data_IF_624314566986
#
_entry.id   IF_624314566986
#
_cell.length_a   1.000
_cell.length_b   1.000
_cell.length_c   1.000
_cell.angle_alpha   90.00
_cell.angle_beta   90.00
_cell.angle_gamma   90.00
#
_symmetry.space_group_name_H-M   'P 1'
#
loop_
_entity.id
_entity.type
_entity.pdbx_description
1 polymer ?
#
# COMPACT_ATOMS: atom_id res chain seq x y z
N UNK A 1 11.13 8.61 -15.50
CA UNK A 1 12.20 8.38 -14.58
C UNK A 1 11.71 7.02 -14.48
N UNK A 2 12.36 5.59 -15.05
CA UNK A 2 11.93 4.37 -14.13
C UNK A 2 12.58 4.55 -12.06
N UNK A 3 11.16 4.50 -11.29
CA UNK A 3 11.56 4.04 -10.01
C UNK A 3 11.98 2.54 -10.51
N UNK A 4 12.98 2.64 -9.75
CA UNK A 4 13.54 1.34 -9.39
C UNK A 4 14.26 0.69 -8.24
N UNK A 5 13.13 -0.07 -6.97
CA UNK A 5 13.65 -0.16 -5.74
C UNK A 5 13.80 -1.45 -5.52
N UNK A 6 15.11 -2.15 -5.83
CA UNK A 6 15.18 -3.68 -5.42
C UNK A 6 16.50 -3.89 -5.19
N UNK A 7 16.66 -3.94 -3.16
CA UNK A 7 17.80 -4.47 -2.52
C UNK A 7 17.55 -5.67 -2.43
N UNK A 8 19.17 -6.01 -2.69
CA UNK A 8 20.05 -7.16 -3.04
C UNK A 8 19.26 -8.41 -2.14
N UNK A 9 18.62 -7.73 -0.87
CA UNK A 9 17.99 -9.16 -0.02
C UNK A 9 16.77 -9.36 -0.49
N UNK A 10 16.42 -9.16 -1.07
CA UNK A 10 14.57 -9.23 -1.73
C UNK A 10 14.87 -10.83 -2.49
N UNK A 11 16.11 -10.95 -2.98
CA UNK A 11 16.40 -12.23 -4.21
C UNK A 11 15.80 -13.43 -3.24
N UNK A 12 16.56 -13.66 -1.78
CA UNK A 12 16.87 -14.73 -0.86
C UNK A 12 15.42 -14.69 0.15
N UNK A 13 15.05 -13.08 0.00
CA UNK A 13 13.28 -13.30 0.52
C UNK A 13 12.41 -13.53 -0.21
N UNK A 14 12.58 -13.58 -1.77
CA UNK A 14 11.91 -14.80 -2.36
C UNK A 14 12.00 -16.32 -2.54
N UNK A 15 13.00 -16.83 -2.47
CA UNK A 15 13.12 -18.02 -2.24
C UNK A 15 12.57 -18.35 -0.84
N UNK A 16 12.95 -17.65 0.20
CA UNK A 16 12.35 -18.34 1.52
C UNK A 16 10.67 -17.65 1.84
N UNK A 17 10.53 -17.09 0.92
CA UNK A 17 9.22 -16.99 0.74
C UNK A 17 8.35 -18.11 0.38
N UNK A 18 8.95 -18.52 -0.95
CA UNK A 18 8.22 -19.84 -1.94
C UNK A 18 8.58 -21.36 -1.27
N UNK A 19 9.57 -21.10 -0.10
CA UNK A 19 9.91 -22.36 0.29
C UNK A 19 8.67 -22.55 1.81
N UNK A 20 8.66 -20.86 2.71
CA UNK A 20 7.68 -21.49 3.52
C UNK A 20 6.33 -21.43 3.07
N UNK A 21 5.82 -20.46 1.65
CA UNK A 21 4.60 -20.99 1.51
C UNK A 21 4.15 -22.35 1.35
N UNK A 22 4.63 -23.42 0.99
CA UNK A 22 4.62 -24.84 0.69
C UNK A 22 3.76 -24.99 1.64
N UNK A 23 3.91 -24.91 3.28
CA UNK A 23 3.22 -25.32 4.49
C UNK A 23 2.19 -24.39 4.74
N UNK A 24 2.37 -23.43 4.12
CA UNK A 24 1.20 -22.46 4.48
C UNK A 24 -0.78 -22.95 3.68
N UNK A 25 -1.52 -22.32 4.32
CA UNK A 25 -2.76 -22.60 4.20
C UNK A 25 -3.51 -21.89 3.65
N UNK A 26 -3.01 -20.39 3.78
CA UNK A 26 -3.74 -18.94 3.84
C UNK A 26 -2.73 -18.04 3.78
N UNK A 27 -2.62 -17.29 2.29
CA UNK A 27 -1.77 -16.36 2.05
C UNK A 27 -2.79 -14.93 2.49
N UNK A 28 -2.40 -14.36 3.50
CA UNK A 28 -2.70 -12.68 4.15
C UNK A 28 -2.07 -11.75 3.04
N UNK A 29 -2.50 -11.29 2.24
CA UNK A 29 -1.62 -10.13 1.54
C UNK A 29 -2.37 -8.90 2.09
N UNK A 30 -1.27 -8.06 2.33
CA UNK A 30 -1.87 -6.66 3.14
C UNK A 30 -1.38 -5.40 2.01
N UNK A 31 -1.99 -4.63 1.55
CA UNK A 31 -2.39 -3.58 0.96
C UNK A 31 -2.60 -1.97 1.16
N UNK A 32 -2.20 -1.29 0.63
CA UNK A 32 -3.28 -0.27 0.72
C UNK A 32 -3.95 0.40 0.53
N UNK A 33 -5.42 0.45 0.94
CA UNK A 33 -6.57 1.00 0.38
C UNK A 33 -6.30 2.55 -0.11
N UNK A 34 -5.30 3.11 0.04
CA UNK A 34 -5.48 4.71 -0.85
C UNK A 34 -4.95 3.93 -2.36
N UNK A 35 -4.15 3.17 -2.77
CA UNK A 35 -3.81 2.32 -3.52
C UNK A 35 -3.13 1.02 -3.95
N UNK A 36 -4.53 0.21 -4.03
CA UNK A 36 -4.68 -1.09 -3.25
C UNK A 36 -3.75 -2.11 -4.34
N UNK A 37 -4.06 -1.40 -6.11
CA UNK A 37 -3.42 -2.26 -7.04
C UNK A 37 -1.88 -1.83 -7.09
N UNK A 38 -1.68 -0.33 -6.81
CA UNK A 38 -0.35 -0.04 -7.41
C UNK A 38 0.54 -0.78 -6.07
N UNK A 39 -0.22 -1.29 -4.71
CA UNK A 39 0.17 -1.84 -3.27
C UNK A 39 0.44 -3.61 -3.73
N UNK A 40 -0.38 -4.35 -4.69
CA UNK A 40 -0.63 -5.73 -5.13
C UNK A 40 0.64 -6.15 -5.87
N UNK A 41 1.39 -7.12 -4.94
CA UNK A 41 2.69 -7.52 -5.86
C UNK A 41 2.67 -9.05 -6.23
N UNK A 42 2.71 -8.37 -8.12
CA UNK A 42 2.91 -9.76 -8.93
C UNK A 42 3.48 -11.03 -8.19
N UNK A 43 4.66 -10.93 -7.69
CA UNK A 43 5.32 -11.64 -7.28
C UNK A 43 4.80 -12.98 -5.98
N UNK A 44 4.11 -11.96 -5.53
CA UNK A 44 2.94 -12.61 -3.88
C UNK A 44 2.14 -13.60 -5.09
N UNK A 45 1.28 -13.14 -5.56
CA UNK A 45 0.24 -13.90 -6.99
C UNK A 45 1.13 -15.00 -7.33
N UNK A 46 1.57 -14.61 -8.41
CA UNK A 46 2.76 -16.12 -9.17
C UNK A 46 2.45 -17.35 -7.94
N UNK A 47 3.30 -16.46 -6.86
CA UNK A 47 3.85 -17.83 -6.10
C UNK A 47 2.60 -18.62 -5.13
N UNK A 48 1.60 -17.86 -4.75
CA UNK A 48 0.63 -18.18 -4.49
C UNK A 48 -0.43 -19.39 -5.11
N UNK A 49 -0.66 -19.10 -6.63
CA UNK A 49 -1.30 -19.38 -7.36
C UNK A 49 -0.21 -20.63 -7.89
N UNK A 50 0.62 -20.73 -7.98
CA UNK A 50 1.49 -21.96 -8.27
C UNK A 50 1.35 -23.22 -7.24
N UNK A 51 1.16 -22.14 -5.54
CA UNK A 51 1.09 -23.42 -4.77
C UNK A 51 -0.32 -23.44 -4.83
N UNK A 52 -1.49 -23.03 -5.29
CA UNK A 52 -2.59 -23.05 -5.42
C UNK A 52 -3.13 -23.05 -3.85
N UNK A 53 -3.17 -21.70 -3.09
CA UNK A 53 -2.84 -21.26 -1.91
C UNK A 53 -4.13 -19.74 -2.16
N UNK A 54 -5.26 -20.07 -1.38
CA UNK A 54 -6.05 -18.72 -1.33
C UNK A 54 -5.85 -17.71 -0.76
N UNK A 55 -6.00 -16.14 -1.05
CA UNK A 55 -5.28 -15.55 -0.11
C UNK A 55 -6.90 -14.53 0.07
N UNK A 56 -6.28 -14.11 1.18
CA UNK A 56 -7.81 -13.21 1.95
C UNK A 56 -6.40 -11.60 1.96
N UNK A 57 -7.19 -10.95 0.84
CA UNK A 57 -6.64 -9.35 0.42
C UNK A 57 -7.14 -8.59 1.74
N UNK A 58 -6.28 -7.56 2.08
CA UNK A 58 -7.04 -6.79 2.94
C UNK A 58 -5.95 -5.30 2.90
N UNK A 59 -7.04 -4.24 2.49
CA UNK A 59 -7.31 -3.31 1.81
C UNK A 59 -6.85 -2.44 3.21
N UNK A 60 -5.56 -2.29 3.85
CA UNK A 60 -5.54 -1.64 5.38
C UNK A 60 -5.18 0.29 5.34
N UNK A 61 -5.73 0.55 6.20
CA UNK A 61 -5.78 2.27 6.26
C UNK A 61 -6.93 2.18 5.59
N UNK A 62 -8.10 1.73 5.61
CA UNK A 62 -9.09 2.14 4.76
C UNK A 62 -9.78 3.41 5.53
N UNK A 63 -9.24 3.69 6.89
CA UNK A 63 -9.98 4.92 7.32
C UNK A 63 -9.43 6.38 6.52
N UNK A 64 -8.03 6.02 6.02
CA UNK A 64 -7.69 7.30 5.15
C UNK A 64 -8.03 7.03 3.71
N UNK A 65 -8.95 6.15 2.88
CA UNK A 65 -9.02 5.82 1.72
C UNK A 65 -10.75 6.16 1.37
N UNK A 66 -10.86 6.80 0.08
CA UNK A 66 -12.25 7.31 -0.33
C UNK A 66 -12.80 5.71 -0.08
N UNK A 67 -13.87 5.70 0.49
CA UNK A 67 -14.93 5.01 1.00
C UNK A 67 -15.89 4.01 -0.32
N UNK A 68 -16.28 4.95 -1.05
CA UNK A 68 -16.74 4.34 -2.58
C UNK A 68 -15.61 3.66 -3.08
N UNK A 69 -14.57 4.09 -3.93
CA UNK A 69 -13.53 3.43 -4.73
C UNK A 69 -13.24 2.21 -3.75
N UNK A 70 -13.39 2.23 -1.71
CA UNK A 70 -12.48 1.11 -1.69
C UNK A 70 -13.54 -0.23 -1.91
N UNK A 71 -14.65 0.09 -2.01
CA UNK A 71 -16.00 -1.01 -2.45
C UNK A 71 -15.83 -1.36 -3.62
N UNK A 72 -15.56 -0.65 -4.56
CA UNK A 72 -15.14 -1.05 -5.97
C UNK A 72 -14.37 -1.70 -5.88
N UNK A 73 -12.94 -1.33 -5.27
CA UNK A 73 -11.69 -2.24 -5.47
C UNK A 73 -11.96 -4.09 -4.73
N UNK A 74 -13.16 -3.64 -3.53
CA UNK A 74 -13.45 -5.29 -2.67
C UNK A 74 -14.28 -5.77 -3.78
N UNK A 75 -15.35 -5.22 -4.47
CA UNK A 75 -16.04 -6.10 -5.41
C UNK A 75 -14.64 -6.68 -6.76
N UNK A 76 -14.09 -5.94 -6.98
CA UNK A 76 -13.34 -5.91 -7.86
C UNK A 76 -12.53 -7.49 -7.69
N UNK A 77 -11.53 -7.73 -6.37
CA UNK A 77 -11.17 -8.58 -6.27
C UNK A 77 -12.31 -10.15 -5.54
N UNK A 78 -13.11 -9.34 -4.97
CA UNK A 78 -13.79 -10.30 -4.54
C UNK A 78 -14.54 -11.69 -5.95
N UNK A 79 -14.28 -11.27 -6.86
CA UNK A 79 -14.37 -11.75 -8.13
C UNK A 79 -13.82 -12.67 -8.64
N UNK A 80 -12.31 -12.75 -7.80
CA UNK A 80 -10.59 -13.89 -8.73
C UNK A 80 -10.94 -14.56 -7.66
N UNK A 81 -10.74 -15.62 -7.98
CA UNK A 81 -11.03 -17.00 -7.99
C UNK A 81 -9.62 -17.38 -6.82
N UNK A 82 -10.12 -17.88 -5.35
CA UNK A 82 -9.34 -17.91 -4.30
C UNK A 82 -9.38 -16.61 -3.67
N UNK A 83 -9.62 -15.90 -4.32
CA UNK A 83 -9.83 -14.02 -3.10
C UNK A 83 -10.56 -13.88 -2.68
N UNK A 84 -10.48 -13.45 -1.57
CA UNK A 84 -11.16 -12.81 -0.23
C UNK A 84 -10.82 -11.50 -0.11
N UNK A 85 -11.56 -10.27 -0.12
CA UNK A 85 -11.09 -8.99 0.05
C UNK A 85 -11.75 -8.26 1.10
N UNK A 86 -10.84 -7.19 2.07
CA UNK A 86 -11.30 -6.69 3.12
C UNK A 86 -11.17 -5.86 3.26
N UNK A 87 -11.64 -4.72 3.85
CA UNK A 87 -11.30 -3.41 4.00
C UNK A 87 -10.89 -3.56 5.40
N UNK A 88 -10.00 -2.66 5.99
CA UNK A 88 -9.97 -3.15 7.15
C UNK A 88 -8.78 -1.74 7.55
N UNK A 89 -8.67 -1.24 9.47
CA UNK A 89 -7.64 -0.50 9.71
C UNK A 89 -6.61 -1.41 10.49
N UNK A 90 -5.59 -1.93 10.18
CA UNK A 90 -5.14 -2.35 10.96
C UNK A 90 -4.53 -2.11 12.49
N UNK A 91 -4.62 -0.62 12.42
CA UNK A 91 -4.55 -0.28 13.80
C UNK A 91 -5.32 -0.36 14.92
N UNK A 92 -6.73 -0.76 14.56
CA UNK A 92 -7.73 -0.88 15.07
C UNK A 92 -7.70 -2.78 15.59
N UNK A 93 -7.89 -2.63 16.83
CA UNK A 93 -7.78 -4.23 17.53
C UNK A 93 -9.19 -4.79 17.39
N UNK A 94 -10.01 -4.21 16.97
CA UNK A 94 -11.53 -4.91 16.65
C UNK A 94 -11.28 -5.57 15.37
N UNK A 95 -10.88 -5.04 14.27
CA UNK A 95 -10.35 -4.82 13.00
C UNK A 95 -9.78 -6.30 12.68
N UNK A 96 -8.41 -6.37 13.65
CA UNK A 96 -7.29 -6.62 13.29
C UNK A 96 -7.90 -8.39 14.08
N UNK A 97 -8.98 -8.59 15.19
CA UNK A 97 -8.97 -9.64 15.33
C UNK A 97 -10.11 -10.37 14.72
N UNK A 98 -10.95 -9.76 13.26
CA UNK A 98 -11.75 -10.55 12.76
C UNK A 98 -10.66 -11.41 11.99
N UNK A 99 -9.74 -10.89 11.21
CA UNK A 99 -8.77 -11.68 10.16
C UNK A 99 -8.34 -12.90 10.24
N UNK A 100 -8.55 -13.83 11.53
CA UNK A 100 -8.47 -15.00 11.61
C UNK A 100 -9.71 -15.91 11.18
N UNK A 101 -10.59 -15.09 11.69
CA UNK A 101 -12.43 -15.90 11.18
C UNK A 101 -11.97 -15.54 9.96
N UNK A 102 -11.66 -14.70 9.26
CA UNK A 102 -11.65 -14.62 7.84
C UNK A 102 -11.04 -15.39 6.91
N UNK A 103 -10.05 -16.45 7.44
CA UNK A 103 -9.05 -16.77 6.86
C UNK A 103 -9.76 -17.95 6.99
N UNK A 104 -10.30 -18.62 7.87
CA UNK A 104 -10.73 -19.99 8.73
C UNK A 104 -11.70 -20.63 7.02
N UNK A 105 -13.24 -19.76 6.77
CA UNK A 105 -13.40 -20.59 5.62
C UNK A 105 -12.49 -20.56 4.34
N UNK A 106 -11.54 -20.24 4.11
CA UNK A 106 -10.71 -20.36 3.34
C UNK A 106 -9.98 -21.72 3.24
N UNK A 107 -9.62 -22.47 4.21
CA UNK A 107 -9.08 -23.26 4.34
C UNK A 107 -9.85 -24.30 5.11
N UNK A 108 -11.13 -24.64 4.92
CA UNK A 108 -12.06 -25.60 5.76
C UNK A 108 -11.57 -26.57 6.50
N UNK A 109 -10.99 -27.19 5.87
CA UNK A 109 -9.95 -28.77 6.35
C UNK A 109 -9.21 -28.27 7.20
N UNK A 110 -8.67 -27.05 7.96
CA UNK A 110 -8.13 -26.78 8.61
C UNK A 110 -8.87 -26.02 10.32
N UNK A 111 -8.39 -25.97 11.02
CA UNK A 111 -8.74 -25.21 12.24
C UNK A 111 -8.97 -26.45 13.44
N UNK A 112 -8.26 -27.30 13.81
CA UNK A 112 -8.07 -28.57 14.82
C UNK A 112 -6.65 -28.13 15.31
N UNK A 113 -6.67 -29.25 16.73
CA UNK A 113 -5.68 -29.42 17.39
C UNK A 113 -4.61 -30.05 16.65
N UNK A 114 -4.78 -30.98 15.86
CA UNK A 114 -4.20 -31.98 15.12
C UNK A 114 -4.17 -31.30 13.44
N UNK A 115 -5.11 -30.03 13.49
CA UNK A 115 -4.23 -29.69 11.76
C UNK A 115 -4.77 -28.04 11.95
N UNK A 116 -3.90 -27.19 12.51
CA UNK A 116 -3.89 -26.38 12.66
C UNK A 116 -4.07 -25.05 11.32
N UNK A 117 -4.80 -23.96 11.15
CA UNK A 117 -4.26 -22.99 10.07
C UNK A 117 -3.37 -22.50 10.50
N UNK A 118 -2.32 -22.47 9.72
CA UNK A 118 -1.52 -21.94 8.91
C UNK A 118 -1.39 -21.25 8.09
N UNK A 119 -1.23 -19.49 8.37
CA UNK A 119 -1.27 -18.49 7.67
C UNK A 119 -0.08 -17.42 7.73
N UNK A 120 0.00 -17.16 6.60
CA UNK A 120 1.49 -16.03 6.36
C UNK A 120 0.87 -14.78 5.65
N UNK A 121 1.31 -13.95 6.74
CA UNK A 121 1.80 -12.68 6.03
C UNK A 121 2.17 -11.81 5.16
N UNK A 122 2.05 -11.07 4.21
CA UNK A 122 3.01 -10.73 2.83
C UNK A 122 2.01 -9.46 2.63
N UNK A 123 3.06 -8.88 1.72
CA UNK A 123 2.58 -7.62 1.07
C UNK A 123 4.31 -6.91 0.70
N UNK A 124 3.87 -5.31 0.53
CA UNK A 124 5.12 -4.71 0.16
C UNK A 124 5.50 -4.04 1.17
N UNK A 125 6.68 -3.21 1.14
CA UNK A 125 7.15 -2.65 2.71
C UNK A 125 6.01 -1.32 2.87
N UNK A 126 5.86 -1.13 4.56
CA UNK A 126 4.94 0.17 5.11
C UNK A 126 3.24 -0.04 4.49
N UNK A 127 2.84 -1.20 4.08
CA UNK A 127 1.61 -1.43 4.08
C UNK A 127 0.61 -1.44 5.13
N UNK A 128 1.16 -2.16 6.49
CA UNK A 128 0.91 -2.28 7.76
C UNK A 128 1.17 -3.90 7.96
N UNK A 129 1.69 -4.36 7.44
CA UNK A 129 2.28 -5.83 8.47
C UNK A 129 2.20 -5.86 9.70
N UNK A 130 3.57 -5.63 9.86
CA UNK A 130 4.31 -5.56 11.25
C UNK A 130 3.17 -4.76 12.66
N UNK A 131 2.10 -3.75 11.83
CA UNK A 131 1.10 -3.41 12.55
C UNK A 131 -0.18 -4.92 12.92
N UNK A 132 -0.65 -5.17 11.61
CA UNK A 132 -1.28 -6.93 11.95
C UNK A 132 -1.07 -7.47 12.45
N UNK A 133 0.43 -7.92 12.35
CA UNK A 133 1.32 -8.61 12.87
C UNK A 133 1.02 -8.86 14.86
N UNK A 134 1.39 -7.61 15.55
CA UNK A 134 1.68 -7.06 16.78
C UNK A 134 -0.21 -7.17 17.63
N UNK A 135 -0.84 -6.41 16.69
CA UNK A 135 -2.28 -6.53 17.25
C UNK A 135 -2.72 -8.10 17.17
N UNK A 136 -2.51 -8.56 16.08
CA UNK A 136 -3.09 -9.98 16.06
C UNK A 136 -2.32 -10.97 17.55
N UNK A 137 -0.92 -10.97 18.01
CA UNK A 137 -0.52 -11.73 18.44
C UNK A 137 -0.21 -10.66 20.00
N UNK A 138 -0.74 -9.36 20.21
CA UNK A 138 -1.51 -8.53 21.22
C UNK A 138 -0.13 -8.57 21.66
N UNK A 139 0.83 -8.18 21.42
CA UNK A 139 2.69 -7.89 22.12
C UNK A 139 3.04 -7.25 20.56
N UNK A 140 4.32 -6.90 21.28
CA UNK A 140 5.19 -6.54 20.07
C UNK A 140 6.38 -7.36 19.60
N UNK A 141 6.33 -8.31 19.02
CA UNK A 141 7.13 -9.01 18.29
C UNK A 141 7.91 -8.56 16.83
N UNK A 142 7.15 -7.71 15.80
CA UNK A 142 7.85 -6.88 14.76
C UNK A 142 8.02 -5.09 15.11
N UNK A 143 8.89 -5.00 14.28
CA UNK A 143 9.58 -3.50 14.70
C UNK A 143 8.51 -2.72 13.41
N UNK A 144 7.73 -1.49 14.13
CA UNK A 144 7.10 -0.61 13.42
C UNK A 144 7.90 0.47 12.79
N UNK A 145 8.21 0.62 11.89
CA UNK A 145 8.51 2.04 11.60
C UNK A 145 8.16 2.57 9.79
N UNK A 146 8.45 3.69 9.84
CA UNK A 146 8.26 4.32 8.40
C UNK A 146 9.46 4.44 7.39
N UNK A 147 10.24 3.82 8.22
CA UNK A 147 11.58 3.08 6.92
C UNK A 147 11.15 1.56 6.09
N UNK A 148 11.39 1.69 4.94
CA UNK A 148 10.96 0.28 4.07
C UNK A 148 11.63 -0.84 4.96
N UNK A 149 11.90 -2.09 4.53
CA UNK A 149 12.08 -3.05 5.11
C UNK A 149 12.65 -3.25 6.35
N UNK A 150 11.84 -2.52 6.99
CA UNK A 150 12.46 -3.07 8.61
C UNK A 150 12.33 -4.78 9.20
N UNK A 151 11.60 -5.53 8.96
CA UNK A 151 11.28 -7.09 9.34
C UNK A 151 12.58 -7.91 8.07
N UNK A 152 13.62 -8.21 8.75
CA UNK A 152 14.66 -8.85 8.02
C UNK A 152 14.40 -10.35 7.85
N UNK A 153 13.84 -11.02 8.89
CA UNK A 153 13.45 -12.48 8.68
C UNK A 153 11.92 -12.77 9.16
N UNK A 154 11.69 -14.03 8.11
CA UNK A 154 10.54 -14.96 8.55
C UNK A 154 10.59 -15.09 9.78
N UNK A 155 9.50 -15.29 10.67
CA UNK A 155 8.95 -15.61 11.94
C UNK A 155 7.92 -16.46 12.52
N UNK A 156 7.58 -17.70 12.73
CA UNK A 156 6.39 -18.06 12.96
C UNK A 156 5.86 -18.14 14.49
N UNK A 157 5.18 -17.20 14.36
CA UNK A 157 4.50 -17.45 15.85
C UNK A 157 2.24 -18.34 16.14
N UNK A 158 2.26 -18.67 17.25
CA UNK A 158 0.85 -19.03 17.58
C UNK A 158 0.33 -18.38 17.93
N UNK A 159 -0.82 -18.24 17.30
CA UNK A 159 -1.68 -16.82 17.61
C UNK A 159 -2.99 -17.68 18.88
N UNK A 160 -2.61 -18.73 18.91
CA UNK A 160 -4.19 -20.38 19.56
C UNK A 160 -3.19 -21.52 19.11
N UNK A 161 -4.32 -22.61 19.53
CA UNK A 161 -3.69 -23.77 19.55
C UNK A 161 -4.07 -24.33 18.21
N UNK A 162 -4.72 -23.78 17.43
CA UNK A 162 -5.27 -24.01 16.22
C UNK A 162 -4.87 -23.17 14.70
N UNK A 163 -4.29 -22.19 15.43
CA UNK A 163 -3.60 -21.63 14.39
C UNK A 163 -2.52 -20.76 14.70
N UNK A 164 -1.83 -20.56 13.30
CA UNK A 164 -0.17 -20.32 13.30
C UNK A 164 -0.09 -19.25 12.71
N UNK A 165 0.84 -17.89 12.47
CA UNK A 165 0.62 -17.10 11.69
C UNK A 165 2.45 -16.82 11.61
N UNK A 166 2.62 -16.75 10.61
CA UNK A 166 4.08 -16.77 9.73
C UNK A 166 4.73 -15.36 9.14
N UNK A 167 5.06 -14.25 9.79
CA UNK A 167 5.68 -13.16 9.16
C UNK A 167 6.32 -13.48 7.71
N UNK A 168 6.97 -12.29 7.20
CA UNK A 168 7.66 -11.97 5.90
C UNK A 168 8.37 -10.84 6.30
N UNK A 169 9.43 -10.58 5.51
CA UNK A 169 9.71 -8.97 5.38
C UNK A 169 8.76 -8.70 4.10
N UNK A 170 9.04 -7.39 3.70
CA UNK A 170 8.05 -6.66 3.19
C UNK A 170 9.25 -6.80 1.71
N UNK A 171 8.22 -7.65 0.84
CA UNK A 171 8.55 -7.89 -0.64
C UNK A 171 8.37 -6.83 -1.55
N UNK A 172 9.39 -6.60 -2.24
CA UNK A 172 9.13 -5.64 -4.12
C UNK A 172 9.33 -6.93 -4.95
N UNK A 173 9.02 -6.38 -6.20
CA UNK A 173 9.46 -6.81 -7.37
C UNK A 173 10.59 -5.92 -7.78
N UNK A 174 11.54 -6.65 -8.81
CA UNK A 174 12.80 -6.55 -9.36
C UNK A 174 12.04 -5.26 -10.11
N UNK A 175 10.72 -4.59 -10.84
CA UNK A 175 10.66 -3.76 -11.84
C UNK A 175 9.72 -3.46 -11.89
N UNK A 176 9.07 -2.08 -11.46
CA UNK A 176 8.21 -1.49 -11.29
C UNK A 176 7.60 -1.04 -13.09
N UNK A 177 6.79 -1.82 -13.43
CA UNK A 177 6.50 -2.19 -14.83
C UNK A 177 6.18 -0.32 -15.48
N UNK A 178 4.86 -0.11 -14.69
CA UNK A 178 4.35 1.48 -14.68
C UNK A 178 4.90 2.46 -14.27
N UNK A 179 5.21 3.50 -14.40
CA UNK A 179 5.75 4.55 -13.90
C UNK A 179 4.85 5.33 -12.72
N UNK A 180 3.58 5.19 -13.40
CA UNK A 180 2.48 5.74 -12.34
C UNK A 180 2.38 4.77 -11.34
N UNK A 181 2.48 3.74 -11.23
CA UNK A 181 3.17 2.82 -9.87
C UNK A 181 3.47 3.14 -8.92
N UNK A 182 4.91 3.00 -9.73
CA UNK A 182 6.11 4.24 -8.65
C UNK A 182 6.14 5.74 -8.27
N UNK A 183 4.68 6.39 -8.84
CA UNK A 183 4.67 7.35 -7.90
C UNK A 183 3.85 7.20 -7.04
N UNK A 184 2.69 6.39 -7.39
CA UNK A 184 1.91 5.68 -6.48
C UNK A 184 2.20 5.31 -5.37
N UNK A 185 3.35 4.52 -5.43
CA UNK A 185 3.94 3.87 -4.25
C UNK A 185 4.80 4.79 -3.13
N UNK A 186 5.68 5.86 -4.12
CA UNK A 186 6.29 6.96 -3.54
C UNK A 186 5.64 7.59 -2.69
N UNK A 187 4.05 7.80 -3.17
CA UNK A 187 2.73 8.90 -2.53
C UNK A 187 2.50 8.09 -1.45
N UNK A 188 2.20 6.91 -1.05
CA UNK A 188 1.85 6.27 0.41
C UNK A 188 2.72 5.85 1.21
N UNK A 189 4.23 6.08 0.47
CA UNK A 189 5.53 5.79 1.46
C UNK A 189 5.99 4.66 1.36
N UNK A 190 5.63 3.45 0.34
CA UNK A 190 6.19 2.20 0.23
C UNK A 190 7.56 2.25 -0.52
N UNK A 191 8.08 3.10 -0.91
CA UNK A 191 9.55 3.55 -1.64
C UNK A 191 9.87 4.66 -0.65
N UNK A 192 11.55 4.04 -0.04
CA UNK A 192 12.30 5.17 0.04
C UNK A 192 12.63 6.45 -0.63
N UNK A 193 12.83 7.63 0.10
CA UNK A 193 13.25 8.97 -0.50
C UNK A 193 14.71 9.02 -1.66
N UNK A 194 14.87 7.88 -0.87
CA UNK A 194 16.36 8.10 -1.88
C UNK A 194 16.43 7.60 -3.63
N UNK A 195 15.13 7.23 -3.90
CA UNK A 195 14.89 6.77 -5.10
C UNK A 195 13.95 7.72 -5.62
N UNK A 196 13.51 8.87 -5.23
CA UNK A 196 12.30 9.30 -5.80
C UNK A 196 12.40 10.59 -5.53
N UNK A 197 12.04 12.00 -6.51
CA UNK A 197 12.00 13.48 -6.18
C UNK A 197 10.70 13.77 -6.04
N UNK A 198 10.64 14.25 -4.44
CA UNK A 198 9.74 14.76 -3.90
C UNK A 198 8.84 15.58 -5.00
N UNK A 199 9.10 16.81 -5.41
CA UNK A 199 8.29 17.46 -6.70
C UNK A 199 7.43 16.91 -7.86
N UNK A 200 8.29 15.29 -8.18
CA UNK A 200 7.16 14.84 -9.06
C UNK A 200 6.13 14.15 -9.02
N UNK A 201 6.36 13.71 -7.45
CA UNK A 201 5.70 12.90 -6.82
C UNK A 201 4.05 13.79 -6.13
N UNK A 202 5.03 14.58 -5.44
CA UNK A 202 3.63 15.87 -5.46
C UNK A 202 3.21 16.54 -6.28
N UNK A 203 3.64 16.43 -7.78
CA UNK A 203 3.16 16.96 -8.67
C UNK A 203 2.11 16.15 -8.94
N UNK A 204 2.16 14.70 -8.92
CA UNK A 204 1.40 13.56 -9.71
C UNK A 204 0.25 13.42 -8.35
N UNK A 205 0.15 13.53 -7.31
CA UNK A 205 -0.76 13.52 -6.57
C UNK A 205 -1.58 14.92 -6.29
N UNK A 206 -1.04 15.92 -6.74
CA UNK A 206 -1.62 17.17 -7.06
C UNK A 206 -2.83 16.39 -8.32
N UNK A 207 -2.42 16.77 -9.42
CA UNK A 207 -3.26 16.23 -10.84
C UNK A 207 -4.47 15.09 -10.44
N UNK A 208 -4.25 13.93 -9.38
CA UNK A 208 -5.00 13.15 -8.78
C UNK A 208 -6.13 13.91 -7.77
N UNK A 209 -5.83 14.76 -7.29
CA UNK A 209 -6.51 15.53 -6.11
C UNK A 209 -7.06 16.20 -7.03
N UNK A 210 -7.17 16.96 -8.30
CA UNK A 210 -7.11 18.10 -8.84
C UNK A 210 -8.54 17.16 -9.65
N UNK A 211 -8.40 16.42 -10.20
CA UNK A 211 -9.02 15.37 -10.72
C UNK A 211 -10.34 14.55 -10.17
N UNK A 212 -10.25 14.32 -9.14
CA UNK A 212 -10.87 13.54 -8.44
C UNK A 212 -11.40 14.70 -6.90
N UNK A 213 -10.58 14.88 -6.42
CA UNK A 213 -10.80 15.68 -4.53
C UNK A 213 -10.44 17.24 -5.00
N UNK A 214 -10.95 18.37 -6.18
CA UNK A 214 -10.92 19.52 -6.25
C UNK A 214 -11.43 20.06 -4.77
N UNK A 215 -12.66 19.46 -4.47
CA UNK A 215 -13.04 20.05 -2.83
C UNK A 215 -12.15 20.11 -1.49
N UNK A 216 -11.60 19.15 -1.27
CA UNK A 216 -10.68 19.17 -0.09
C UNK A 216 -9.33 19.56 -0.47
N UNK A 217 -9.01 19.73 -1.85
CA UNK A 217 -7.85 20.56 -1.89
C UNK A 217 -8.07 21.46 -1.50
N UNK A 218 -9.09 22.07 -2.39
CA UNK A 218 -9.28 23.81 -1.82
C UNK A 218 -9.50 24.05 -0.56
N UNK A 219 -10.19 23.60 0.19
CA UNK A 219 -10.89 23.79 1.41
C UNK A 219 -9.20 23.32 2.65
N UNK A 220 -8.61 22.46 2.61
CA UNK A 220 -7.30 22.20 3.04
C UNK A 220 -6.50 23.51 3.36
N UNK A 221 -5.89 23.87 1.86
CA UNK A 221 -5.25 24.91 1.16
C UNK A 221 -5.89 26.35 1.21
N UNK A 222 -7.00 26.43 0.54
CA UNK A 222 -7.77 27.67 0.32
C UNK A 222 -7.51 28.13 -1.17
N UNK A 223 -6.97 26.97 -1.83
CA UNK A 223 -6.68 27.19 -3.49
C UNK A 223 -8.32 27.00 -4.35
N UNK A 224 -8.01 27.70 -5.70
CA UNK A 224 -9.14 27.93 -6.41
C UNK A 224 -8.26 26.74 -7.40
N UNK A 225 -8.82 25.53 -7.16
CA UNK A 225 -8.93 24.36 -7.58
C UNK A 225 -9.28 24.45 -9.28
N UNK A 226 -9.82 25.51 -9.77
CA UNK A 226 -10.00 25.53 -10.71
C UNK A 226 -9.50 25.57 -12.02
N UNK A 227 -8.07 26.51 -11.57
CA UNK A 227 -7.38 27.30 -12.38
C UNK A 227 -5.51 26.81 -13.00
N UNK A 228 -5.92 25.79 -11.64
CA UNK A 228 -4.51 25.03 -11.02
C UNK A 228 -3.71 24.02 -12.05
N UNK A 229 -2.70 23.54 -11.91
CA UNK A 229 -2.40 22.08 -12.50
C UNK A 229 -1.67 21.71 -11.86
N UNK A 230 -1.10 20.46 -11.54
CA UNK A 230 -0.50 19.72 -10.64
C UNK A 230 0.89 20.86 -10.13
N UNK A 231 1.59 21.07 -10.99
CA UNK A 231 2.64 22.35 -10.81
C UNK A 231 2.24 23.35 -9.77
N UNK A 232 1.19 24.00 -10.48
CA UNK A 232 0.65 25.43 -10.07
C UNK A 232 -0.14 25.07 -8.59
N UNK A 233 -0.40 23.90 -8.02
CA UNK A 233 -0.89 23.31 -7.13
C UNK A 233 0.11 23.92 -5.63
N UNK A 234 1.55 22.83 -6.01
CA UNK A 234 2.19 22.81 -5.40
C UNK A 234 3.02 24.36 -4.88
N UNK A 235 3.02 25.09 -6.16
CA UNK A 235 3.24 26.61 -5.70
C UNK A 235 2.30 27.57 -4.76
N UNK A 236 1.57 27.46 -5.30
CA UNK A 236 0.20 28.03 -4.66
C UNK A 236 0.78 27.48 -2.82
N UNK A 237 0.67 26.30 -2.86
CA UNK A 237 1.18 25.60 -1.33
C UNK A 237 2.78 26.71 -0.80
N UNK A 238 3.82 26.40 -1.59
CA UNK A 238 4.39 27.11 -1.31
C UNK A 238 4.03 28.99 -1.21
N UNK A 239 3.72 29.60 -1.96
CA UNK A 239 3.29 31.10 -1.44
C UNK A 239 2.16 30.96 0.10
N UNK A 240 1.51 30.00 0.06
CA UNK A 240 0.39 30.08 1.05
C UNK A 240 0.94 29.47 2.68
N UNK A 241 2.02 29.00 2.37
CA UNK A 241 3.00 28.13 3.34
C UNK A 241 4.61 29.06 4.16
N UNK A 242 4.39 30.31 3.07
CA UNK A 242 5.87 30.86 3.49
C UNK A 242 7.25 29.77 3.11
N UNK A 243 6.99 28.94 2.15
CA UNK A 243 8.22 28.41 1.79
C UNK A 243 8.66 28.87 0.94
N UNK A 244 10.08 29.70 0.73
CA UNK A 244 10.83 30.40 0.61
C UNK A 244 12.39 29.96 0.61
N UNK A 245 13.15 30.14 -0.49
CA UNK A 245 14.35 29.19 -0.28
C UNK A 245 15.30 30.76 0.38
N UNK A 246 16.19 30.09 1.10
CA UNK A 246 17.61 31.10 2.09
C UNK A 246 18.35 31.54 1.24
N UNK A 247 18.23 32.90 1.36
CA UNK A 247 19.22 33.78 0.79
C UNK A 247 18.77 34.12 -1.03
N UNK A 248 17.89 33.70 -1.35
CA UNK A 248 16.90 33.69 -2.49
C UNK A 248 15.62 34.60 -2.63
N UNK A 249 15.66 35.78 -2.69
CA UNK A 249 14.32 36.98 -2.14
C UNK A 249 13.08 36.18 -3.29
N UNK A 250 12.04 35.98 -2.35
CA UNK A 250 10.92 35.98 -3.07
C UNK A 250 10.98 34.11 -3.94
N UNK A 251 11.60 33.87 -4.10
CA UNK A 251 11.46 32.19 -4.38
C UNK A 251 11.01 30.97 -3.60
N UNK A 252 10.16 30.26 -4.58
CA UNK A 252 9.20 29.17 -3.85
C UNK A 252 9.96 28.14 -3.54
N UNK A 253 9.90 27.93 -2.21
CA UNK A 253 10.70 26.47 -1.89
C UNK A 253 9.80 25.45 -2.26
N UNK A 254 10.21 24.99 -3.65
CA UNK A 254 8.79 23.61 -3.99
C UNK A 254 8.60 22.40 -3.41
N UNK A 255 10.40 21.83 -2.95
CA UNK A 255 10.53 20.63 -2.19
C UNK A 255 10.23 20.63 -0.99
N UNK A 256 10.45 21.59 -0.15
CA UNK A 256 9.18 21.73 1.02
C UNK A 256 7.74 21.69 1.23
N UNK A 257 7.50 22.72 -0.07
CA UNK A 257 5.70 22.59 -0.34
C UNK A 257 5.66 21.17 -1.07
N UNK A 258 6.23 20.04 -1.69
CA UNK A 258 5.89 18.80 -2.08
C UNK A 258 5.97 18.17 -0.65
N UNK A 259 6.62 18.41 -0.03
CA UNK A 259 7.01 17.46 1.77
C UNK A 259 5.88 17.88 2.29
N UNK A 260 5.30 19.33 2.22
CA UNK A 260 4.09 19.50 2.97
C UNK A 260 2.58 18.87 2.19
N UNK A 261 2.76 19.04 1.23
CA UNK A 261 1.41 18.11 0.37
C UNK A 261 1.26 16.40 0.84
N UNK A 262 2.50 15.75 0.50
CA UNK A 262 2.97 14.32 0.30
C UNK A 262 2.61 14.53 2.23
N UNK A 263 2.97 14.96 2.95
CA UNK A 263 2.91 14.29 4.49
C UNK A 263 1.55 14.58 5.17
N UNK A 264 0.79 15.69 4.87
CA UNK A 264 -0.62 16.07 4.68
C UNK A 264 -1.40 14.96 4.28
N UNK A 265 -1.42 14.61 2.83
CA UNK A 265 -2.05 13.49 2.49
C UNK A 265 -2.10 12.32 3.47
N UNK A 266 -0.42 11.54 3.81
CA UNK A 266 -0.17 10.69 4.40
C UNK A 266 -0.86 9.98 5.82
N UNK A 267 -0.88 11.67 6.68
CA UNK A 267 -1.83 11.83 7.71
C UNK A 267 -3.15 11.83 7.67
N UNK A 268 -3.83 11.87 6.36
CA UNK A 268 -5.03 12.10 6.10
C UNK A 268 -5.86 13.59 6.22
N UNK A 269 -4.88 14.26 6.68
CA UNK A 269 -5.37 15.86 6.49
C UNK A 269 -6.17 16.30 5.51
N UNK A 270 -5.96 15.66 4.15
CA UNK A 270 -6.69 15.91 3.15
C UNK A 270 -8.42 15.39 3.01
N UNK A 271 -8.93 14.57 3.99
CA UNK A 271 -9.70 13.47 4.33
C UNK A 271 -9.34 12.45 3.77
N UNK A 272 -10.61 11.27 3.16
CA UNK A 272 -10.21 10.18 3.16
C UNK A 272 -10.20 10.47 1.22
N UNK A 273 -9.04 9.83 0.72
CA UNK A 273 -8.44 10.17 -0.70
C UNK A 273 -7.95 8.77 -1.32
N UNK A 274 -8.52 8.20 -2.42
CA UNK A 274 -7.83 7.06 -3.19
C UNK A 274 -7.11 7.85 -4.31
N UNK A 275 -5.51 7.00 -4.65
CA UNK A 275 -4.75 7.44 -5.63
C UNK A 275 -5.37 6.86 -6.96
N UNK A 276 -5.74 5.51 -7.04
CA UNK A 276 -6.41 5.02 -8.21
C UNK A 276 -8.26 4.30 -7.98
N UNK A 277 -8.47 3.70 -9.15
CA UNK A 277 -9.78 3.14 -9.08
C UNK A 277 -9.69 1.90 -9.66
N UNK A 278 -10.70 1.20 -9.97
CA UNK A 278 -10.54 0.00 -10.67
C UNK A 278 -10.80 0.77 -12.40
N UNK A 279 -11.42 1.75 -12.47
CA UNK A 279 -11.59 2.34 -14.01
C UNK A 279 -10.45 2.70 -14.52
N UNK A 280 -9.56 3.72 -13.78
CA UNK A 280 -8.71 4.57 -13.98
C UNK A 280 -7.49 3.09 -13.88
N UNK A 281 -7.68 2.35 -13.27
CA UNK A 281 -6.43 0.91 -13.60
C UNK A 281 -6.62 0.68 -14.65
N UNK A 282 -7.60 0.54 -15.70
CA UNK A 282 -7.96 0.03 -16.47
C UNK A 282 -7.68 0.74 -17.68
N UNK A 283 -7.83 2.23 -17.59
CA UNK A 283 -7.14 2.61 -18.79
C UNK A 283 -5.98 2.97 -18.53
N UNK A 284 -4.96 3.10 -17.61
CA UNK A 284 -4.00 3.35 -17.19
C UNK A 284 -3.04 1.39 -17.99
N UNK A 285 -3.51 0.68 -17.98
CA UNK A 285 -3.29 -0.65 -19.10
C UNK A 285 -3.30 -0.57 -20.32
N UNK A 286 -4.82 0.53 -20.29
CA UNK A 286 -5.03 0.23 -22.16
C UNK A 286 -3.80 1.13 -22.31
N UNK A 287 -3.56 2.32 -22.39
CA UNK A 287 -2.75 2.79 -22.87
C UNK A 287 -1.34 2.43 -23.14
N UNK A 288 -1.10 2.17 -22.21
CA UNK A 288 0.36 1.53 -22.20
C UNK A 288 0.50 0.38 -23.30
N UNK A 289 -0.76 -0.77 -23.53
CA UNK A 289 -0.42 -1.03 -24.71
C UNK A 289 -0.22 -0.88 -26.03
N UNK A 290 -1.02 0.64 -26.12
CA UNK A 290 -1.01 1.05 -27.71
C UNK A 290 0.38 1.85 -27.86
N UNK A 291 1.49 2.34 -26.46
CA UNK A 291 2.60 2.82 -26.77
C UNK A 291 3.81 1.60 -27.30
N UNK A 292 3.38 0.31 -27.11
CA UNK A 292 4.41 -0.80 -27.40
C UNK A 292 4.01 -1.24 -28.37
N UNK A 293 3.14 -0.67 -29.23
CA UNK A 293 2.92 -1.14 -30.99
C UNK A 293 2.95 -0.08 -31.51
#
# INVERSE_FOLDING_TARGET
MSIQWFPGHMTSARKKASETMASIDVVIEVLDARAPEASCNPMIQELREHRQRPCLKILNKADLADPAVTQDWLNFYNKQDGVKAVALSCKSASDAAKVPKLCQPLAPHRNSNFKPLRMMIMGIPNVGKSTLMNMLLKRRVANVGDEPAVTKSQQCHNLNERMTLTDSPGLMWPKIEHPEDGLMLATIHAIGRNAVIEEEIAEHLANILLARYPAQLAERFGLDASVLDGIGVVEAIAKKRGCLLKGKSGEPDLEKAAMILLTEYRAGKLGRISLETPGSRAIMLSSALDTSS
#
